data_IF_996874533662
#
_entry.id   IF_996874533662
#
_cell.length_a   1.000
_cell.length_b   1.000
_cell.length_c   1.000
_cell.angle_alpha   90.00
_cell.angle_beta   90.00
_cell.angle_gamma   90.00
#
_symmetry.space_group_name_H-M   'P 1'
#
loop_
_entity.id
_entity.type
_entity.pdbx_description
1 polymer ?
#
# COMPACT_ATOMS: atom_id res chain seq x y z
N UNK A 1 34.31 -49.70 11.45
CA UNK A 1 33.31 -48.34 11.61
C UNK A 1 34.06 -47.48 12.28
N UNK A 2 34.35 -46.52 11.82
CA UNK A 2 35.20 -45.43 12.57
C UNK A 2 33.93 -44.57 12.68
N UNK A 3 33.39 -43.90 13.97
CA UNK A 3 32.64 -42.83 14.54
C UNK A 3 33.08 -41.23 14.18
N UNK A 4 32.76 -40.99 13.36
CA UNK A 4 33.09 -38.99 12.92
C UNK A 4 31.96 -38.72 13.96
N UNK A 5 32.63 -37.94 15.14
CA UNK A 5 32.38 -37.17 16.17
C UNK A 5 32.14 -36.38 15.63
N UNK A 6 30.08 -35.61 16.08
CA UNK A 6 30.03 -34.49 14.92
C UNK A 6 30.69 -33.76 16.06
N UNK A 7 31.07 -32.32 15.09
CA UNK A 7 31.83 -31.30 15.39
C UNK A 7 30.57 -30.38 16.56
N UNK A 8 31.36 -30.07 17.66
CA UNK A 8 30.59 -28.87 18.45
C UNK A 8 30.17 -27.95 18.01
N UNK A 9 29.04 -27.41 18.74
CA UNK A 9 28.24 -25.85 18.19
C UNK A 9 29.59 -24.55 18.41
N UNK A 10 30.41 -24.87 19.02
CA UNK A 10 31.83 -23.99 19.00
C UNK A 10 32.75 -24.02 18.33
N UNK A 11 32.62 -25.06 17.52
CA UNK A 11 33.58 -25.27 16.63
C UNK A 11 33.30 -24.94 14.86
N UNK A 12 31.41 -24.83 14.74
CA UNK A 12 30.85 -24.52 14.08
C UNK A 12 31.02 -22.48 13.90
N UNK A 13 30.41 -22.19 14.74
CA UNK A 13 30.82 -21.04 15.34
C UNK A 13 32.33 -20.34 14.93
N UNK A 14 33.51 -20.66 15.13
CA UNK A 14 35.07 -20.54 15.32
C UNK A 14 35.18 -20.33 13.44
N UNK A 15 34.42 -21.68 12.95
CA UNK A 15 34.77 -21.61 11.40
C UNK A 15 33.71 -20.33 10.66
N UNK A 16 32.64 -20.41 11.19
CA UNK A 16 32.21 -19.04 10.41
C UNK A 16 33.10 -17.66 11.07
N UNK A 17 33.18 -17.04 11.95
CA UNK A 17 34.11 -16.50 12.31
C UNK A 17 35.39 -16.38 11.70
N UNK A 18 35.79 -17.55 11.26
CA UNK A 18 37.21 -17.38 10.81
C UNK A 18 37.32 -16.68 9.06
N UNK A 19 36.23 -17.75 8.80
CA UNK A 19 35.95 -17.51 7.19
C UNK A 19 35.74 -16.05 7.01
N UNK A 20 34.36 -15.39 7.87
CA UNK A 20 34.49 -14.39 8.13
C UNK A 20 35.29 -13.18 8.31
N UNK A 21 36.14 -13.55 8.79
CA UNK A 21 37.27 -12.23 9.40
C UNK A 21 38.61 -12.76 8.30
N UNK A 22 39.17 -13.69 7.25
CA UNK A 22 40.52 -13.73 6.95
C UNK A 22 40.58 -13.33 5.76
N UNK A 23 39.50 -12.90 4.97
CA UNK A 23 39.98 -12.48 3.89
C UNK A 23 39.47 -10.82 3.22
N UNK A 24 39.74 -9.95 4.50
CA UNK A 24 39.46 -8.53 3.96
C UNK A 24 40.19 -7.88 3.57
N UNK A 25 40.21 -7.55 2.46
CA UNK A 25 41.22 -6.59 1.75
C UNK A 25 40.60 -5.24 2.28
N UNK A 26 40.76 -4.41 2.32
CA UNK A 26 40.09 -3.17 3.17
C UNK A 26 40.60 -2.15 1.53
N UNK A 27 39.32 -2.22 0.87
CA UNK A 27 39.67 -1.17 0.08
C UNK A 27 38.56 -0.18 0.27
N UNK A 28 39.44 0.83 1.02
CA UNK A 28 38.74 1.87 1.42
C UNK A 28 38.61 3.22 0.37
N UNK A 29 38.38 2.83 -0.70
CA UNK A 29 37.79 3.26 -2.03
C UNK A 29 36.35 3.81 -1.89
N UNK A 30 36.50 5.24 -1.93
CA UNK A 30 34.71 5.93 -1.79
C UNK A 30 34.47 6.20 -2.99
N UNK A 31 32.99 5.90 -3.19
CA UNK A 31 32.70 6.45 -4.23
C UNK A 31 31.59 7.66 -4.00
N UNK A 32 31.32 8.39 -4.97
CA UNK A 32 29.80 9.68 -5.40
C UNK A 32 29.01 9.32 -5.74
N UNK A 33 28.05 9.06 -4.57
CA UNK A 33 26.24 8.93 -5.16
C UNK A 33 25.31 10.22 -4.88
N UNK A 34 25.22 10.86 -6.45
CA UNK A 34 24.65 11.56 -6.41
C UNK A 34 22.44 11.09 -6.36
N UNK A 35 21.74 11.60 -5.47
CA UNK A 35 20.55 10.87 -5.64
C UNK A 35 19.47 12.16 -5.72
N UNK A 36 19.13 12.28 -6.53
CA UNK A 36 18.27 13.68 -6.38
C UNK A 36 19.11 15.42 -6.23
N UNK A 37 19.47 15.68 -5.55
CA UNK A 37 20.09 16.91 -5.36
C UNK A 37 21.37 16.95 -4.23
N UNK A 38 21.54 15.83 -3.57
CA UNK A 38 22.11 15.81 -2.67
C UNK A 38 23.32 14.25 -3.24
N UNK A 39 24.41 14.91 -2.99
CA UNK A 39 26.21 14.25 -3.16
C UNK A 39 26.62 13.47 -1.81
N UNK A 40 26.44 12.28 -2.08
CA UNK A 40 26.75 11.67 -0.59
C UNK A 40 27.94 10.60 -1.03
N UNK A 41 28.72 10.47 0.03
CA UNK A 41 30.19 9.85 0.10
C UNK A 41 30.22 8.65 0.62
N UNK A 42 30.38 8.01 -0.09
CA UNK A 42 30.38 6.17 1.02
C UNK A 42 31.23 5.32 0.51
N UNK A 43 31.68 4.15 1.61
CA UNK A 43 32.28 2.96 0.77
C UNK A 43 31.82 2.08 -0.03
N UNK A 44 33.12 2.13 -1.09
CA UNK A 44 32.37 1.11 -2.32
C UNK A 44 32.50 -0.63 -1.60
N UNK A 45 33.26 -0.90 -0.48
CA UNK A 45 32.99 -2.14 0.04
C UNK A 45 32.03 -1.87 0.75
N UNK A 46 31.52 -1.30 1.56
CA UNK A 46 30.04 -1.45 2.51
C UNK A 46 28.94 -1.78 1.17
N UNK A 47 28.82 -0.86 0.02
CA UNK A 47 27.98 -0.92 0.01
C UNK A 47 27.84 -2.53 -0.96
N UNK A 48 28.77 -2.81 -1.21
CA UNK A 48 28.88 -4.54 -2.54
C UNK A 48 28.85 -4.97 -1.27
N UNK A 49 29.40 -5.42 -0.12
CA UNK A 49 29.12 -6.43 1.03
C UNK A 49 27.62 -6.28 1.27
N UNK A 50 26.74 -5.31 1.05
CA UNK A 50 25.75 -5.12 1.56
C UNK A 50 24.44 -5.52 0.38
N UNK A 51 24.86 -5.37 -1.05
CA UNK A 51 23.88 -5.75 -1.98
C UNK A 51 24.69 -6.16 -3.31
N UNK A 52 24.49 -6.84 -3.99
CA UNK A 52 24.97 -7.61 -5.16
C UNK A 52 24.89 -6.83 -6.27
N UNK A 53 23.70 -5.88 -5.94
CA UNK A 53 23.52 -4.94 -7.44
C UNK A 53 24.63 -3.62 -7.22
N UNK A 54 25.03 -3.18 -6.37
CA UNK A 54 26.45 -2.15 -5.99
C UNK A 54 27.68 -2.81 -6.20
N UNK A 55 28.01 -4.13 -6.18
CA UNK A 55 29.20 -5.03 -6.41
C UNK A 55 29.21 -4.68 -7.48
N UNK A 56 28.49 -5.45 -8.55
CA UNK A 56 27.85 -5.47 -9.86
C UNK A 56 28.09 -4.36 -10.43
N UNK A 57 27.85 -3.09 -9.99
CA UNK A 57 27.73 -2.06 -10.44
C UNK A 57 29.32 -0.97 -10.38
N UNK A 58 29.97 -1.47 -9.18
CA UNK A 58 31.26 -1.16 -9.15
C UNK A 58 32.58 -1.67 -10.07
N UNK A 59 31.69 -3.07 -10.16
CA UNK A 59 32.74 -4.20 -11.24
C UNK A 59 32.82 -3.79 -12.56
N UNK A 60 32.11 -2.70 -13.28
CA UNK A 60 31.92 -2.79 -14.47
C UNK A 60 31.99 -0.81 -14.79
N UNK A 61 32.49 -0.23 -13.88
CA UNK A 61 32.99 1.11 -13.71
C UNK A 61 34.19 0.81 -13.50
N UNK A 62 34.80 1.90 -14.27
CA UNK A 62 36.43 1.21 -14.65
C UNK A 62 36.93 2.27 -13.12
N UNK A 63 38.04 1.52 -12.60
CA UNK A 63 38.92 2.23 -11.31
C UNK A 63 39.65 3.25 -11.45
N UNK A 64 39.25 3.83 -12.74
CA UNK A 64 40.26 4.97 -13.14
C UNK A 64 40.38 6.47 -13.58
N UNK A 65 39.19 7.01 -12.71
CA UNK A 65 38.62 8.05 -12.04
C UNK A 65 38.24 8.35 -10.45
N UNK A 66 39.01 8.84 -10.00
CA UNK A 66 38.72 9.20 -8.79
C UNK A 66 36.91 10.01 -8.35
N UNK A 67 36.63 10.24 -9.15
CA UNK A 67 35.72 11.68 -9.20
C UNK A 67 34.43 10.88 -9.83
N UNK A 68 34.04 9.78 -10.27
CA UNK A 68 33.12 9.61 -10.48
C UNK A 68 31.96 9.27 -9.96
N UNK A 69 30.86 10.65 -10.53
CA UNK A 69 29.57 10.94 -9.11
C UNK A 69 28.61 9.96 -10.21
N UNK A 70 28.38 8.44 -9.32
CA UNK A 70 26.75 8.28 -10.06
C UNK A 70 25.78 8.64 -9.33
N UNK A 71 25.02 8.44 -10.40
CA UNK A 71 23.69 9.23 -10.53
C UNK A 71 22.41 7.95 -9.90
N UNK A 72 21.69 8.37 -9.13
CA UNK A 72 20.58 7.25 -8.51
C UNK A 72 19.12 7.97 -8.75
N UNK A 73 18.21 7.29 -9.17
CA UNK A 73 16.63 8.04 -9.47
C UNK A 73 16.24 7.60 -7.83
N UNK A 74 16.04 7.82 -6.83
CA UNK A 74 16.01 7.78 -5.75
C UNK A 74 15.32 9.09 -5.09
N UNK A 75 13.94 8.96 -3.60
CA UNK A 75 14.07 9.78 -3.10
C UNK A 75 15.03 9.97 -2.22
N UNK A 76 15.56 10.99 -1.72
CA UNK A 76 16.91 11.64 -1.01
C UNK A 76 16.57 11.06 0.19
N UNK A 77 15.40 10.80 1.01
CA UNK A 77 15.07 10.65 2.46
C UNK A 77 15.39 9.01 2.54
N UNK A 78 14.19 8.66 1.19
CA UNK A 78 14.40 6.91 1.66
C UNK A 78 15.81 6.61 1.56
N UNK A 79 16.37 7.40 0.43
CA UNK A 79 18.00 6.94 0.37
C UNK A 79 18.84 7.08 1.85
N UNK A 80 18.70 8.32 2.27
CA UNK A 80 19.28 8.47 3.47
C UNK A 80 19.29 7.44 4.69
N UNK A 81 18.01 6.90 4.25
CA UNK A 81 17.54 5.73 5.69
C UNK A 81 18.01 4.89 5.24
N UNK A 82 18.71 4.69 3.97
CA UNK A 82 18.80 2.92 3.37
C UNK A 82 20.52 3.12 3.96
N UNK A 83 21.33 4.78 3.87
CA UNK A 83 22.50 5.06 3.80
C UNK A 83 22.85 4.96 5.61
N UNK A 84 21.56 5.67 6.48
CA UNK A 84 21.97 5.50 7.88
C UNK A 84 22.27 4.26 8.31
N UNK A 85 21.25 3.06 7.51
CA UNK A 85 21.37 1.57 8.35
C UNK A 85 22.74 0.97 7.97
N UNK A 86 23.36 1.30 6.94
CA UNK A 86 24.31 0.74 6.89
C UNK A 86 25.31 0.93 7.36
N UNK A 87 25.43 2.44 8.02
CA UNK A 87 26.44 3.35 8.57
C UNK A 87 26.11 2.47 10.14
N UNK A 88 24.98 2.15 10.53
CA UNK A 88 24.67 2.07 12.13
C UNK A 88 25.62 1.07 12.71
N UNK A 89 26.22 1.33 13.99
CA UNK A 89 26.84 0.54 14.82
C UNK A 89 25.56 0.08 16.06
N UNK A 90 25.70 -1.12 16.65
CA UNK A 90 24.52 -1.99 17.28
C UNK A 90 24.17 -0.49 18.56
N UNK A 91 25.49 0.34 18.95
CA UNK A 91 25.12 0.91 19.92
C UNK A 91 24.44 2.23 19.78
N UNK A 92 24.53 2.88 18.66
CA UNK A 92 23.28 3.91 17.83
C UNK A 92 22.48 3.32 17.40
N UNK A 93 21.86 1.89 16.88
CA UNK A 93 21.04 1.49 16.56
C UNK A 93 20.07 1.53 18.09
N UNK A 94 20.35 0.68 19.26
CA UNK A 94 19.77 1.00 20.67
C UNK A 94 19.57 1.74 20.75
N UNK A 95 20.38 2.99 21.15
CA UNK A 95 20.13 4.34 21.29
C UNK A 95 18.79 4.82 20.39
N UNK A 96 19.07 4.55 19.18
CA UNK A 96 17.69 5.13 18.34
C UNK A 96 16.55 4.47 18.54
N UNK A 97 16.09 3.50 18.68
CA UNK A 97 15.09 2.87 19.22
C UNK A 97 14.67 3.16 20.57
N UNK A 98 15.40 3.56 20.96
CA UNK A 98 14.76 4.19 22.66
C UNK A 98 14.48 5.33 22.64
N UNK A 99 15.03 5.98 21.75
CA UNK A 99 14.66 7.94 21.82
C UNK A 99 13.97 8.32 20.08
N UNK A 100 13.41 7.34 19.17
CA UNK A 100 12.72 7.60 18.25
C UNK A 100 11.49 7.74 18.47
N UNK A 101 10.65 8.37 17.67
CA UNK A 101 9.10 7.72 17.46
C UNK A 101 8.35 6.69 16.87
N UNK A 102 7.85 5.56 17.52
CA UNK A 102 7.90 4.70 16.86
C UNK A 102 7.03 4.80 15.27
N UNK A 103 6.37 6.24 15.29
CA UNK A 103 5.46 6.26 13.91
C UNK A 103 6.75 6.93 12.91
N UNK A 104 8.17 7.50 13.44
CA UNK A 104 9.24 7.70 12.59
C UNK A 104 9.86 6.40 12.43
N UNK A 105 9.98 5.30 13.33
CA UNK A 105 10.85 4.19 13.49
C UNK A 105 10.00 3.40 12.23
N UNK A 106 8.76 3.50 12.07
CA UNK A 106 7.85 2.59 11.05
C UNK A 106 8.10 3.37 9.25
N UNK A 107 8.09 4.84 9.60
CA UNK A 107 8.57 5.25 7.97
C UNK A 107 9.93 4.77 7.85
N UNK A 108 11.18 5.02 8.63
CA UNK A 108 12.24 4.85 8.47
C UNK A 108 12.29 3.45 7.74
N UNK A 109 11.91 2.10 8.69
CA UNK A 109 11.81 1.23 8.30
C UNK A 109 11.56 0.75 6.85
N UNK A 110 9.80 1.44 6.68
CA UNK A 110 9.36 1.41 5.36
C UNK A 110 10.55 1.48 4.18
N UNK A 111 10.87 2.75 4.23
CA UNK A 111 12.10 3.74 3.47
C UNK A 111 13.23 2.31 3.44
N UNK A 112 13.71 2.03 4.46
CA UNK A 112 15.10 0.99 3.91
C UNK A 112 14.32 0.11 3.83
N UNK A 113 13.57 -0.77 3.52
CA UNK A 113 12.84 -2.00 2.87
C UNK A 113 12.61 -1.17 1.47
N UNK A 114 12.19 -0.62 1.25
CA UNK A 114 11.93 -0.11 -0.50
C UNK A 114 13.62 0.10 -1.24
N UNK A 115 14.57 0.74 -0.86
CA UNK A 115 15.58 0.97 -1.42
C UNK A 115 16.60 -0.34 -1.30
N UNK A 116 16.38 -1.26 -0.35
CA UNK A 116 17.25 -2.48 -0.21
C UNK A 116 16.77 -3.08 -0.82
N UNK A 117 15.30 -3.31 -1.26
CA UNK A 117 14.91 -4.74 -2.38
C UNK A 117 15.38 -3.97 -3.59
N UNK A 118 15.05 -3.09 -3.66
CA UNK A 118 15.70 -2.01 -5.43
C UNK A 118 17.09 -2.99 -5.32
N UNK A 119 18.27 -2.57 -4.65
CA UNK A 119 19.52 -3.04 -4.68
C UNK A 119 19.50 -4.56 -4.48
N UNK A 120 18.77 -5.31 -4.59
CA UNK A 120 18.71 -6.87 -3.75
C UNK A 120 19.53 -7.13 -2.56
N UNK A 121 19.64 -6.21 -1.40
CA UNK A 121 20.09 -6.34 -0.42
C UNK A 121 18.92 -6.93 0.55
N UNK A 122 18.90 -8.59 0.23
CA UNK A 122 17.79 -9.31 0.84
C UNK A 122 18.02 -9.09 2.64
N UNK A 123 18.67 -9.41 3.16
CA UNK A 123 19.13 -9.31 4.08
C UNK A 123 17.95 -8.59 5.38
N UNK A 124 19.28 -7.49 4.20
CA UNK A 124 18.06 -5.67 4.97
C UNK A 124 16.76 -5.46 4.70
N UNK A 125 16.60 -6.17 3.47
CA UNK A 125 14.95 -5.79 3.40
C UNK A 125 14.38 -6.84 4.41
N UNK A 126 14.51 -7.92 4.22
CA UNK A 126 13.82 -8.95 5.35
C UNK A 126 13.38 -8.94 6.97
N UNK A 127 14.69 -7.94 7.43
CA UNK A 127 14.88 -7.36 8.24
C UNK A 127 14.13 -6.19 8.91
N UNK A 128 13.85 -5.46 7.77
CA UNK A 128 13.09 -4.06 7.61
C UNK A 128 11.39 -4.04 7.38
N UNK A 129 11.50 -5.48 6.68
CA UNK A 129 9.93 -5.94 6.97
C UNK A 129 9.14 -6.24 7.87
N UNK A 130 10.37 -7.15 8.68
CA UNK A 130 9.93 -7.21 10.21
C UNK A 130 9.72 -6.14 10.67
N UNK A 131 10.29 -5.52 11.05
CA UNK A 131 10.02 -4.47 11.59
C UNK A 131 8.65 -3.77 11.16
N UNK A 132 8.57 -3.46 10.12
CA UNK A 132 6.99 -3.17 9.19
C UNK A 132 5.58 -3.64 10.08
N UNK A 133 6.21 -5.28 9.89
CA UNK A 133 5.06 -5.55 10.01
C UNK A 133 4.62 -5.50 11.93
N UNK A 134 5.64 -6.00 12.87
CA UNK A 134 5.91 -6.15 13.57
C UNK A 134 4.84 -4.38 14.27
N UNK A 135 5.12 -3.46 13.91
CA UNK A 135 4.82 -1.94 13.73
C UNK A 135 3.62 -1.96 12.96
N UNK A 136 2.70 -2.52 12.26
CA UNK A 136 1.54 -1.96 11.27
C UNK A 136 0.76 -2.47 12.17
N UNK A 137 0.60 -3.47 12.61
CA UNK A 137 -0.21 -3.99 13.83
C UNK A 137 -0.74 -2.74 14.52
N UNK A 138 -0.02 -1.80 15.40
CA UNK A 138 0.01 -0.33 16.08
C UNK A 138 -0.47 0.56 15.64
N UNK A 139 0.13 1.01 14.09
CA UNK A 139 0.34 2.00 13.30
C UNK A 139 -1.47 2.11 12.18
N UNK A 140 -2.31 1.24 12.57
CA UNK A 140 -3.08 0.45 11.63
C UNK A 140 -3.99 1.54 11.34
N UNK A 141 -4.15 2.52 12.16
CA UNK A 141 -4.84 4.04 12.10
C UNK A 141 -4.26 5.00 11.30
N UNK A 142 -3.13 4.78 11.04
CA UNK A 142 -2.11 5.87 10.34
C UNK A 142 -2.46 5.97 8.81
N UNK A 143 -3.03 5.94 7.67
CA UNK A 143 -3.78 5.78 6.86
C UNK A 143 -2.45 6.29 5.99
N UNK A 144 -1.70 7.39 5.64
CA UNK A 144 -0.42 7.45 5.26
C UNK A 144 0.90 6.56 5.94
N UNK A 145 0.91 6.09 6.68
CA UNK A 145 1.98 5.05 6.59
C UNK A 145 1.35 3.55 6.23
N UNK A 146 0.51 3.05 6.71
CA UNK A 146 -0.36 2.13 6.13
C UNK A 146 -0.47 1.97 4.24
N UNK A 147 -0.53 3.03 3.68
CA UNK A 147 -0.58 3.69 2.30
C UNK A 147 0.78 3.47 1.78
N UNK A 148 1.99 3.66 2.43
CA UNK A 148 3.27 3.29 1.97
C UNK A 148 3.29 2.01 1.97
N UNK A 149 2.80 0.97 3.20
CA UNK A 149 3.03 -0.14 3.47
C UNK A 149 2.41 -1.08 2.43
N UNK A 150 0.97 -0.87 1.88
CA UNK A 150 0.48 -1.42 0.99
C UNK A 150 1.34 -0.94 -0.69
N UNK A 151 1.87 0.04 -0.51
CA UNK A 151 2.53 -0.16 -1.67
C UNK A 151 4.14 -1.12 -1.81
N UNK A 152 4.60 -1.01 -0.32
CA UNK A 152 5.88 -1.70 -0.54
C UNK A 152 5.66 -3.61 -0.71
N UNK A 153 4.05 -3.70 -0.29
CA UNK A 153 3.90 -5.27 0.08
C UNK A 153 3.83 -6.17 -1.14
N UNK A 154 3.42 -5.59 -2.14
CA UNK A 154 3.44 -6.30 -3.49
C UNK A 154 4.67 -6.88 -4.28
N UNK A 155 5.78 -5.53 -3.92
CA UNK A 155 7.21 -5.72 -4.12
C UNK A 155 7.87 -6.62 -3.31
N UNK A 156 7.46 -7.24 -2.13
CA UNK A 156 8.49 -8.13 -1.23
C UNK A 156 8.25 -9.68 -1.14
N UNK A 157 7.14 -9.77 -1.98
CA UNK A 157 6.55 -11.06 -2.29
C UNK A 157 7.47 -12.15 -2.28
N UNK A 158 8.43 -12.30 -3.07
CA UNK A 158 9.82 -13.20 -3.03
C UNK A 158 10.58 -13.15 -1.44
N UNK A 159 10.39 -12.38 -0.75
CA UNK A 159 11.11 -12.25 0.43
C UNK A 159 10.13 -12.83 1.72
N UNK A 160 8.96 -12.42 1.43
CA UNK A 160 8.10 -12.77 2.41
C UNK A 160 6.63 -13.07 2.26
N UNK A 161 6.26 -13.81 1.50
CA UNK A 161 4.82 -14.19 1.07
C UNK A 161 3.42 -13.94 1.44
N UNK A 162 3.56 -13.90 2.78
CA UNK A 162 2.35 -13.97 3.86
C UNK A 162 1.94 -11.98 4.39
N UNK A 163 3.52 -10.83 3.58
CA UNK A 163 3.48 -9.84 4.13
C UNK A 163 1.98 -9.87 3.24
N UNK A 164 2.01 -9.24 2.20
CA UNK A 164 0.72 -8.71 1.65
C UNK A 164 -0.70 -9.11 2.09
N UNK A 165 -0.64 -10.25 2.51
CA UNK A 165 -1.85 -10.69 2.87
C UNK A 165 -2.52 -9.70 4.30
N UNK A 166 -1.27 -9.91 4.81
CA UNK A 166 -1.08 -9.56 6.54
C UNK A 166 -1.36 -8.00 6.09
N UNK A 167 -0.67 -7.10 5.80
CA UNK A 167 -1.00 -6.01 5.88
C UNK A 167 -2.22 -5.51 5.26
N UNK A 168 -2.85 -5.89 4.15
CA UNK A 168 -4.03 -5.86 3.65
C UNK A 168 -5.07 -5.95 4.67
N UNK A 169 -5.20 -7.73 5.45
CA UNK A 169 -5.92 -7.85 6.28
C UNK A 169 -6.22 -6.67 8.05
N UNK A 170 -4.79 -6.11 8.16
CA UNK A 170 -4.94 -5.16 9.01
C UNK A 170 -5.31 -3.91 8.17
N UNK A 171 -5.30 -3.45 6.87
CA UNK A 171 -6.33 -2.25 6.47
C UNK A 171 -7.55 -2.74 6.67
N UNK A 172 -7.82 -4.09 5.98
CA UNK A 172 -9.44 -4.60 6.13
C UNK A 172 -10.02 -3.90 7.55
N UNK A 173 -9.21 -4.81 8.06
CA UNK A 173 -10.01 -4.16 9.53
C UNK A 173 -9.82 -3.16 10.36
N UNK A 174 -8.93 -1.72 9.76
CA UNK A 174 -9.09 -0.87 10.62
C UNK A 174 -10.38 -0.09 9.48
N UNK A 175 -10.57 -0.48 8.12
CA UNK A 175 -11.65 0.85 7.96
C UNK A 175 -12.37 -0.09 8.62
N UNK A 176 -13.29 -1.01 9.19
CA UNK A 176 -14.03 -1.18 10.12
C UNK A 176 -14.24 -0.44 11.80
N UNK A 177 -13.17 -0.41 11.78
CA UNK A 177 -12.81 0.26 13.04
C UNK A 177 -12.64 1.95 13.13
N UNK A 178 -11.70 2.37 12.22
CA UNK A 178 -10.88 3.92 11.62
C UNK A 178 -12.26 4.82 11.84
N UNK A 179 -13.62 4.58 11.98
CA UNK A 179 -14.23 5.51 11.62
C UNK A 179 -14.02 6.81 10.10
N UNK A 180 -13.37 6.72 9.20
CA UNK A 180 -12.94 7.27 8.27
C UNK A 180 -12.64 6.42 7.35
N UNK A 181 -13.57 5.67 6.45
CA UNK A 181 -13.46 4.91 5.52
C UNK A 181 -12.93 5.80 3.98
N UNK A 182 -14.08 6.90 4.09
CA UNK A 182 -13.47 7.63 2.70
C UNK A 182 -11.44 7.89 2.44
N UNK A 183 -10.93 8.06 3.77
CA UNK A 183 -9.71 8.17 3.81
C UNK A 183 -8.49 7.03 3.27
N UNK A 184 -9.29 5.72 3.75
CA UNK A 184 -9.04 4.29 3.07
C UNK A 184 -9.42 4.47 1.41
N UNK A 185 -10.87 4.60 1.15
CA UNK A 185 -11.01 4.28 0.09
C UNK A 185 -9.61 5.72 -0.77
N UNK A 186 -9.20 6.46 -0.41
CA UNK A 186 -8.31 7.07 -0.92
C UNK A 186 -7.11 6.78 -0.74
N UNK A 187 -6.51 6.27 -0.01
CA UNK A 187 -5.68 4.97 0.02
C UNK A 187 -5.56 4.08 -1.03
N UNK A 188 -6.66 3.44 -1.05
CA UNK A 188 -7.05 1.86 -2.08
C UNK A 188 -7.16 2.67 -3.25
N UNK A 189 -7.26 3.37 -3.85
CA UNK A 189 -7.06 4.36 -4.90
C UNK A 189 -5.60 4.77 -5.47
N UNK A 190 -5.15 4.99 -4.58
CA UNK A 190 -3.64 5.19 -4.44
C UNK A 190 -2.57 4.16 -5.02
N UNK A 191 -2.76 2.87 -4.15
CA UNK A 191 -2.03 2.10 -4.59
C UNK A 191 -2.98 0.67 -5.51
N UNK A 192 -3.92 1.08 -6.13
CA UNK A 192 -4.74 0.55 -7.01
C UNK A 192 -5.40 -1.16 -6.52
N UNK A 193 -5.44 -1.13 -5.17
CA UNK A 193 -6.32 -2.31 -4.70
C UNK A 193 -8.21 -1.98 -4.46
N UNK A 194 -8.36 -3.15 -5.24
CA UNK A 194 -9.40 -3.29 -5.59
C UNK A 194 -10.44 -3.90 -4.29
N UNK A 195 -9.87 -4.55 -3.44
CA UNK A 195 -10.47 -5.13 -2.11
C UNK A 195 -10.86 -3.90 -1.24
N UNK A 196 -9.27 -3.57 -1.36
CA UNK A 196 -9.41 -2.15 -0.09
C UNK A 196 -10.93 -1.02 -0.15
N UNK A 197 -10.82 -1.22 -1.74
CA UNK A 197 -11.70 0.24 -2.61
C UNK A 197 -13.70 -0.22 -2.18
N UNK A 198 -13.60 -1.66 -2.35
CA UNK A 198 -14.72 -2.32 -2.00
C UNK A 198 -15.23 -2.25 -0.88
N UNK A 199 -14.07 -2.67 -0.12
CA UNK A 199 -14.39 -2.33 1.53
C UNK A 199 -15.00 -1.64 2.01
N UNK A 200 -13.74 -0.31 1.56
CA UNK A 200 -14.12 1.16 2.21
C UNK A 200 -15.70 1.83 1.61
N UNK A 201 -16.40 1.40 0.00
CA UNK A 201 -17.57 2.17 -0.31
C UNK A 201 -18.33 1.26 0.55
N UNK A 202 -18.05 0.06 1.12
CA UNK A 202 -18.92 -0.94 1.57
C UNK A 202 -19.53 0.02 3.03
N UNK A 203 -18.06 0.26 3.88
CA UNK A 203 -18.34 0.66 5.12
C UNK A 203 -18.55 2.54 4.92
N UNK A 204 -18.82 3.37 3.98
CA UNK A 204 -19.23 4.30 3.66
C UNK A 204 -20.11 4.38 3.76
N UNK A 205 -21.39 3.56 3.01
CA UNK A 205 -22.48 3.19 2.99
C UNK A 205 -23.50 3.03 4.54
N UNK A 206 -22.60 1.94 4.64
CA UNK A 206 -23.28 1.65 5.87
C UNK A 206 -23.15 2.29 7.23
N UNK A 207 -21.74 3.23 7.53
CA UNK A 207 -21.98 4.05 8.50
C UNK A 207 -22.23 5.49 8.22
N UNK A 208 -22.43 5.83 6.87
CA UNK A 208 -23.17 7.36 6.73
C UNK A 208 -24.31 7.23 6.97
N UNK A 209 -24.98 7.93 7.99
CA UNK A 209 -26.04 8.11 8.37
C UNK A 209 -26.85 9.57 7.40
N UNK A 210 -26.12 9.30 6.28
CA UNK A 210 -26.38 10.46 5.10
C UNK A 210 -25.41 11.07 4.92
N UNK A 211 -24.31 11.51 5.74
CA UNK A 211 -23.44 12.50 5.87
C UNK A 211 -22.20 12.25 4.83
N UNK A 212 -22.21 11.11 3.79
CA UNK A 212 -21.55 11.60 3.00
C UNK A 212 -22.03 12.25 1.75
N UNK A 213 -22.63 12.89 1.78
CA UNK A 213 -23.56 13.73 0.57
C UNK A 213 -22.48 15.23 0.51
N UNK A 214 -22.36 15.56 1.48
CA UNK A 214 -21.21 16.60 1.53
C UNK A 214 -19.47 16.38 1.80
N UNK A 215 -18.94 15.22 1.73
CA UNK A 215 -18.13 14.90 1.37
C UNK A 215 -17.21 15.09 0.46
N UNK A 216 -16.23 16.11 0.12
CA UNK A 216 -15.43 16.65 -1.00
C UNK A 216 -14.27 15.72 -1.66
N UNK A 217 -14.53 14.92 -0.68
CA UNK A 217 -13.36 13.39 -1.13
C UNK A 217 -13.45 12.77 -2.00
N UNK A 218 -14.74 12.36 -2.00
CA UNK A 218 -15.41 11.70 -3.20
C UNK A 218 -16.10 12.25 -4.19
N UNK A 219 -15.33 11.69 -5.26
CA UNK A 219 -16.02 12.47 -6.59
C UNK A 219 -16.80 11.70 -7.36
N UNK A 220 -17.54 12.44 -8.66
CA UNK A 220 -18.32 11.67 -9.25
C UNK A 220 -18.31 10.43 -9.66
N UNK A 221 -17.19 9.73 -9.77
CA UNK A 221 -17.42 8.29 -10.08
C UNK A 221 -17.55 7.40 -8.49
N UNK A 222 -17.07 8.19 -7.69
CA UNK A 222 -17.31 7.62 -6.08
C UNK A 222 -18.24 7.57 -6.05
N UNK A 223 -18.99 8.30 -6.00
CA UNK A 223 -21.11 8.92 -5.73
C UNK A 223 -21.83 8.07 -6.83
N UNK A 224 -21.26 7.32 -7.94
CA UNK A 224 -21.86 6.91 -9.44
C UNK A 224 -21.97 5.13 -8.65
N UNK A 225 -20.56 4.76 -7.85
CA UNK A 225 -20.00 3.25 -7.60
C UNK A 225 -21.05 3.40 -6.48
N UNK A 226 -21.24 4.68 -5.35
CA UNK A 226 -21.69 4.24 -3.91
C UNK A 226 -23.27 3.87 -4.27
N UNK A 227 -24.10 4.37 -5.42
CA UNK A 227 -25.71 4.56 -6.05
C UNK A 227 -25.83 3.48 -6.26
N UNK A 228 -24.32 2.61 -7.23
CA UNK A 228 -24.80 1.21 -8.09
C UNK A 228 -24.42 0.26 -6.54
N UNK A 229 -23.51 0.19 -6.01
CA UNK A 229 -23.47 -0.80 -4.95
C UNK A 229 -24.56 -0.59 -3.92
N UNK A 230 -25.05 0.56 -3.59
CA UNK A 230 -26.69 0.34 -2.33
C UNK A 230 -27.86 -0.05 -3.05
N UNK A 231 -27.47 -0.32 -4.88
CA UNK A 231 -28.86 -0.46 -5.39
C UNK A 231 -28.91 -2.49 -5.10
N UNK A 232 -27.16 -2.28 -5.65
CA UNK A 232 -26.69 -4.16 -5.61
C UNK A 232 -27.21 -4.73 -4.58
N UNK A 233 -26.27 -4.47 -3.29
CA UNK A 233 -26.88 -4.49 -1.62
C UNK A 233 -28.06 -4.80 -1.51
N UNK A 234 -28.93 -4.12 -1.69
CA UNK A 234 -30.34 -3.88 -1.52
C UNK A 234 -30.63 -5.30 -2.05
N UNK A 235 -30.77 -5.59 -3.43
CA UNK A 235 -31.31 -6.63 -4.12
C UNK A 235 -30.84 -8.04 -3.25
N UNK A 236 -29.55 -7.97 -3.14
CA UNK A 236 -29.08 -8.76 -2.40
C UNK A 236 -29.53 -9.46 -0.90
N UNK A 237 -29.57 -8.45 -0.27
CA UNK A 237 -30.57 -8.33 0.91
C UNK A 237 -32.14 -8.90 0.93
N UNK A 238 -32.63 -8.68 0.22
CA UNK A 238 -34.52 -9.04 -0.31
C UNK A 238 -34.28 -8.80 -2.07
N UNK A 239 -34.24 -10.23 -2.67
CA UNK A 239 -34.22 -10.31 -4.13
C UNK A 239 -35.50 -10.49 -4.83
N UNK A 240 -36.49 -10.44 -3.39
CA UNK A 240 -37.94 -11.04 -3.66
C UNK A 240 -38.60 -9.37 -3.49
N UNK A 241 -37.99 -8.36 -3.20
CA UNK A 241 -38.49 -6.52 -2.95
C UNK A 241 -38.68 -5.82 -3.87
N UNK A 242 -39.74 -4.98 -4.47
CA UNK A 242 -39.43 -4.51 -5.74
C UNK A 242 -38.99 -3.14 -5.03
N UNK A 243 -37.89 -2.67 -5.95
CA UNK A 243 -37.21 -1.28 -5.24
C UNK A 243 -38.00 -0.01 -5.84
N UNK A 244 -38.75 0.42 -5.47
CA UNK A 244 -39.64 1.99 -5.51
C UNK A 244 -38.92 3.10 -5.35
N UNK A 245 -38.15 3.71 -6.34
CA UNK A 245 -37.52 5.53 -5.89
C UNK A 245 -38.35 6.28 -5.09
N UNK A 246 -37.99 6.20 -3.86
CA UNK A 246 -38.87 7.97 -4.08
C UNK A 246 -38.18 8.42 -3.90
N UNK A 247 -38.75 9.86 -4.51
CA UNK A 247 -37.36 11.16 -4.02
C UNK A 247 -37.93 11.52 -3.15
N UNK A 248 -36.70 12.59 -2.13
CA UNK A 248 -36.42 13.09 -0.84
C UNK A 248 -37.48 14.27 -0.65
N UNK A 249 -38.35 14.47 -1.69
CA UNK A 249 -40.03 15.22 -1.81
C UNK A 249 -40.87 14.59 -1.75
N UNK A 250 -40.65 12.82 -1.74
CA UNK A 250 -41.77 12.06 -1.96
C UNK A 250 -42.91 11.51 -3.24
N UNK A 251 -42.12 12.09 -4.15
CA UNK A 251 -42.53 12.19 -5.60
C UNK A 251 -42.10 10.81 -6.23
N UNK A 252 -42.62 10.45 -7.37
CA UNK A 252 -41.85 9.54 -7.94
C UNK A 252 -41.60 9.78 -9.34
N UNK A 253 -40.08 9.79 -9.07
CA UNK A 253 -39.53 10.23 -10.39
C UNK A 253 -38.70 9.25 -11.47
N UNK A 254 -39.09 9.59 -12.73
CA UNK A 254 -39.37 9.07 -13.45
C UNK A 254 -36.99 8.93 -13.83
N UNK A 255 -36.67 7.36 -14.05
CA UNK A 255 -35.46 6.89 -14.14
C UNK A 255 -34.34 7.30 -14.56
N UNK A 256 -34.47 8.98 -15.66
CA UNK A 256 -33.49 9.73 -16.78
C UNK A 256 -33.27 10.54 -16.02
N UNK A 257 -34.04 11.10 -14.71
CA UNK A 257 -33.31 12.49 -14.07
C UNK A 257 -32.28 11.67 -12.84
N UNK A 258 -32.03 10.69 -12.62
CA UNK A 258 -31.11 10.56 -11.65
C UNK A 258 -29.83 10.18 -11.89
N UNK A 259 -29.42 10.22 -13.28
CA UNK A 259 -28.06 10.60 -13.77
C UNK A 259 -27.37 12.33 -13.38
N UNK A 260 -28.29 12.83 -14.54
CA UNK A 260 -28.20 14.67 -13.83
C UNK A 260 -28.10 14.78 -12.58
N UNK A 261 -29.18 14.52 -11.83
CA UNK A 261 -29.15 14.77 -10.59
C UNK A 261 -27.87 14.46 -9.54
N UNK A 262 -27.18 13.15 -9.80
CA UNK A 262 -25.93 12.96 -9.06
C UNK A 262 -24.97 14.16 -8.54
N UNK A 263 -25.23 15.41 -9.41
CA UNK A 263 -23.99 16.16 -8.89
C UNK A 263 -24.99 17.24 -7.55
N UNK A 264 -26.15 16.77 -7.34
CA UNK A 264 -26.86 17.82 -6.50
C UNK A 264 -26.50 16.47 -4.65
N UNK A 265 -25.54 17.06 -4.10
CA UNK A 265 -25.82 16.01 -2.79
C UNK A 265 -26.88 16.16 -1.50
N UNK A 266 -27.92 17.17 -1.89
CA UNK A 266 -29.06 17.08 -0.48
C UNK A 266 -30.47 16.09 -1.23
N UNK A 267 -30.12 15.42 -2.47
CA UNK A 267 -31.16 14.72 -3.08
C UNK A 267 -30.98 13.09 -2.70
N UNK A 268 -30.10 13.27 -1.84
CA UNK A 268 -29.36 11.46 -1.96
C UNK A 268 -29.07 11.25 -0.23
N UNK A 269 -30.01 9.84 -0.04
CA UNK A 269 -29.64 9.70 1.45
C UNK A 269 -29.66 7.90 0.84
N UNK A 270 -28.01 7.11 0.63
CA UNK A 270 -28.74 6.03 1.02
C UNK A 270 -28.46 5.27 2.16
N UNK A 271 -30.07 4.49 2.37
CA UNK A 271 -29.71 3.47 3.84
C UNK A 271 -29.55 2.11 3.67
N UNK A 272 -28.97 1.33 4.14
CA UNK A 272 -28.53 -0.18 3.93
C UNK A 272 -28.65 -0.61 5.52
N UNK A 273 -29.26 -1.76 5.19
CA UNK A 273 -30.31 -2.10 6.40
C UNK A 273 -29.05 -2.99 7.37
N UNK A 274 -29.25 -2.96 9.20
CA UNK A 274 -28.24 -3.08 9.75
C UNK A 274 -28.22 -5.01 9.78
N UNK A 275 -28.61 -5.90 8.39
CA UNK A 275 -28.92 -7.09 9.01
C UNK A 275 -27.94 -8.14 8.47
N UNK A 276 -26.29 -7.41 8.20
CA UNK A 276 -25.95 -8.05 7.08
C UNK A 276 -24.51 -8.67 8.35
N UNK A 277 -24.75 -10.33 8.84
CA UNK A 277 -23.57 -10.91 10.11
C UNK A 277 -22.64 -10.77 9.28
N UNK A 278 -22.61 -11.28 8.34
CA UNK A 278 -20.76 -11.62 7.14
C UNK A 278 -20.42 -10.46 6.33
N UNK A 279 -19.09 -10.23 6.39
CA UNK A 279 -18.57 -9.27 5.90
C UNK A 279 -17.99 -10.12 4.75
N UNK A 280 -18.71 -9.72 3.34
CA UNK A 280 -18.55 -10.48 1.90
C UNK A 280 -17.14 -9.89 2.00
N UNK A 281 -16.49 -11.06 0.72
CA UNK A 281 -15.09 -10.80 0.52
C UNK A 281 -14.99 -9.49 -0.57
N UNK A 282 -13.78 -8.78 0.21
CA UNK A 282 -13.40 -7.40 -0.48
C UNK A 282 -13.48 -7.68 -2.45
N UNK A 283 -13.28 -8.58 -2.90
CA UNK A 283 -13.24 -8.87 -4.46
C UNK A 283 -14.89 -8.62 -5.13
N UNK A 284 -15.65 -9.30 -4.02
CA UNK A 284 -17.03 -9.43 -4.01
C UNK A 284 -17.93 -8.37 -4.15
N UNK A 285 -17.42 -7.47 -3.36
CA UNK A 285 -17.93 -6.44 -3.20
C UNK A 285 -17.15 -5.38 -4.55
N UNK A 286 -16.06 -4.95 -4.44
CA UNK A 286 -15.52 -4.40 -5.67
C UNK A 286 -16.65 -4.76 -6.63
N UNK A 287 -16.79 -5.80 -7.53
CA UNK A 287 -18.14 -5.92 -8.42
C UNK A 287 -19.23 -5.58 -8.27
N UNK A 288 -19.87 -5.82 -6.85
CA UNK A 288 -21.27 -4.94 -6.87
C UNK A 288 -20.88 -3.07 -7.11
N UNK A 289 -19.99 -3.01 -6.78
CA UNK A 289 -19.59 -1.33 -6.50
C UNK A 289 -19.45 -0.81 -8.06
N UNK A 290 -19.18 -2.04 -9.30
CA UNK A 290 -18.43 -1.29 -10.99
C UNK A 290 -19.53 -2.05 -11.65
N UNK A 291 -20.04 -3.06 -11.34
CA UNK A 291 -20.97 -3.45 -12.39
C UNK A 291 -22.73 -3.08 -11.75
N UNK A 292 -23.04 -2.11 -12.31
CA UNK A 292 -24.59 -2.45 -12.67
C UNK A 292 -25.60 -3.09 -12.87
N UNK A 293 -26.29 -3.22 -11.94
CA UNK A 293 -27.64 -4.64 -12.44
C UNK A 293 -28.36 -3.83 -13.63
N UNK A 294 -28.39 -2.70 -13.81
CA UNK A 294 -28.92 -1.83 -15.02
C UNK A 294 -28.37 -2.20 -16.45
N UNK A 295 -26.79 -2.86 -16.14
CA UNK A 295 -25.82 -2.73 -17.60
C UNK A 295 -25.00 -1.87 -17.78
N UNK A 296 -24.88 -0.72 -17.05
CA UNK A 296 -24.48 0.50 -16.72
C UNK A 296 -22.63 -0.21 -16.40
N UNK A 297 -21.95 -0.11 -16.90
CA UNK A 297 -20.95 -0.02 -16.60
C UNK A 297 -19.88 1.20 -16.19
N UNK A 298 -19.69 1.28 -14.70
CA UNK A 298 -18.79 2.39 -14.40
C UNK A 298 -17.62 2.41 -15.12
N UNK A 299 -17.33 3.56 -15.49
CA UNK A 299 -15.57 3.74 -16.73
C UNK A 299 -14.94 3.79 -15.37
N UNK A 300 -13.38 3.56 -15.71
CA UNK A 300 -12.42 3.50 -15.01
C UNK A 300 -11.76 5.13 -15.14
N UNK A 301 -12.26 5.74 -16.32
CA UNK A 301 -12.04 7.41 -16.09
C UNK A 301 -12.95 8.30 -16.25
N UNK A 302 -13.14 9.30 -15.60
CA UNK A 302 -13.73 10.86 -15.71
C UNK A 302 -14.15 10.68 -17.02
N UNK A 303 -15.95 10.50 -17.44
CA UNK A 303 -16.13 11.08 -18.33
C UNK A 303 -16.48 12.31 -18.05
N UNK A 304 -16.35 12.99 -19.14
CA UNK A 304 -17.21 14.50 -19.28
C UNK A 304 -18.35 14.46 -19.08
N UNK A 305 -18.90 15.46 -19.01
CA UNK A 305 -20.66 15.74 -18.46
C UNK A 305 -21.43 15.46 -19.97
N UNK A 306 -20.73 15.55 -20.99
CA UNK A 306 -21.17 15.41 -22.51
C UNK A 306 -21.07 13.51 -22.91
N UNK A 307 -19.96 13.02 -22.22
CA UNK A 307 -20.06 11.36 -22.10
C UNK A 307 -21.04 10.68 -21.25
N UNK A 308 -21.02 11.14 -20.31
CA UNK A 308 -22.27 10.77 -19.30
C UNK A 308 -23.99 10.83 -19.96
N UNK A 309 -23.93 11.75 -21.16
CA UNK A 309 -24.61 11.74 -21.64
C UNK A 309 -25.13 10.89 -22.49
N UNK A 310 -24.12 10.62 -23.47
CA UNK A 310 -24.04 9.43 -24.32
C UNK A 310 -24.10 8.37 -24.38
N UNK A 311 -23.74 7.87 -22.48
CA UNK A 311 -23.26 6.54 -22.14
C UNK A 311 -25.09 6.12 -21.74
N UNK A 312 -25.88 6.44 -22.13
CA UNK A 312 -27.48 6.51 -21.91
C UNK A 312 -28.07 5.32 -22.98
N UNK A 313 -27.66 4.06 -22.75
CA UNK A 313 -28.75 2.83 -23.31
C UNK A 313 -28.47 2.81 -24.80
N UNK A 314 -28.21 1.57 -25.35
CA UNK A 314 -28.25 0.91 -26.80
C UNK A 314 -29.59 0.58 -27.33
N UNK A 315 -30.91 1.40 -27.47
CA UNK A 315 -31.66 0.91 -28.30
C UNK A 315 -32.84 0.61 -27.50
N UNK A 316 -34.07 0.59 -27.54
CA UNK A 316 -34.78 -0.02 -27.11
C UNK A 316 -36.02 0.94 -28.13
N UNK A 317 -35.99 -0.15 -29.12
CA UNK A 317 -37.20 -0.10 -30.33
C UNK A 317 -38.15 -0.80 -29.72
#
# INVERSE_FOLDING_TARGET
MSSKALPSEEEEWNVVIRSSTSNYSYDDSSVSLRVGGTTFRVSRQRLSTASPQFAAMFSIAPANGQNETIVLNHDVDDFTHFLWFLHLDPVTFLTYREKCLEKEQMSRAISIAVIAHFYEASSITKWAIGQVRDMAKKFGDDISLMTRVLRLSPCVKDIDPDFDQTVRNQCLNQIEISGNPVAWLAAGKEVDDQVLQGRAYYWILYKSNGEIAGDSRLNTIDRLRLLIGSQNLRRYEAPNKLLIFRGVDGTQEPRVKLVQNTTDPRLWSPQVHTGMDQPYDGSTLWEMFTVSPLGLVVPDHVLTVDELAVASFPGTD
#
